data_IF_838060662453
#
_entry.id   IF_838060662453
#
_cell.length_a   1.000
_cell.length_b   1.000
_cell.length_c   1.000
_cell.angle_alpha   90.00
_cell.angle_beta   90.00
_cell.angle_gamma   90.00
#
_symmetry.space_group_name_H-M   'P 1'
#
loop_
_entity.id
_entity.type
_entity.pdbx_description
1 polymer ?
#
# COMPACT_ATOMS: atom_id res chain seq x y z
N UNK A 1 -1.16 64.38 -45.00
CA UNK A 1 -1.96 64.80 -43.61
C UNK A 1 -2.64 63.32 -43.84
N UNK A 2 -1.97 62.22 -42.98
CA UNK A 2 -1.33 62.39 -41.41
C UNK A 2 -3.08 61.82 -40.65
N UNK A 3 -3.63 61.10 -39.17
CA UNK A 3 -2.55 59.66 -39.66
C UNK A 3 -3.86 58.48 -38.83
N UNK A 4 -3.61 57.39 -39.09
CA UNK A 4 -4.15 56.09 -38.18
C UNK A 4 -4.40 57.15 -37.19
N UNK A 5 -5.55 56.37 -35.99
CA UNK A 5 -5.95 56.54 -34.61
C UNK A 5 -6.29 55.07 -34.77
N UNK A 6 -5.38 53.76 -34.45
CA UNK A 6 -5.22 52.66 -33.44
C UNK A 6 -5.21 53.51 -32.43
N UNK A 7 -6.38 54.17 -31.44
CA UNK A 7 -6.23 54.22 -30.05
C UNK A 7 -6.26 52.91 -29.34
N UNK A 8 -5.87 52.26 -29.00
CA UNK A 8 -5.31 51.24 -28.10
C UNK A 8 -5.92 51.78 -26.86
N UNK A 9 -7.07 51.41 -26.08
CA UNK A 9 -7.97 51.89 -24.57
C UNK A 9 -6.75 51.16 -23.75
N UNK A 10 -6.14 51.34 -23.25
CA UNK A 10 -5.21 51.24 -21.97
C UNK A 10 -5.80 51.83 -21.03
N UNK A 11 -7.18 51.55 -20.54
CA UNK A 11 -7.53 52.12 -19.58
C UNK A 11 -8.44 51.54 -18.70
N UNK A 12 -8.20 50.45 -17.67
CA UNK A 12 -8.76 50.45 -16.66
C UNK A 12 -9.64 48.63 -16.76
N UNK A 13 -9.24 47.92 -15.98
CA UNK A 13 -10.42 46.65 -15.56
C UNK A 13 -11.55 47.16 -15.42
N UNK A 14 -12.41 47.43 -15.51
CA UNK A 14 -13.51 48.11 -14.52
C UNK A 14 -14.38 47.52 -14.06
N UNK A 15 -14.51 47.88 -12.92
CA UNK A 15 -15.12 47.11 -11.46
C UNK A 15 -15.88 45.99 -11.87
N UNK A 16 -16.89 46.13 -13.06
CA UNK A 16 -17.53 45.22 -13.33
C UNK A 16 -16.66 44.02 -13.79
N UNK A 17 -15.50 43.92 -14.62
CA UNK A 17 -14.50 43.21 -15.23
C UNK A 17 -14.04 42.35 -14.14
N UNK A 18 -13.55 43.14 -13.30
CA UNK A 18 -12.95 42.63 -12.23
C UNK A 18 -14.26 41.71 -11.19
N UNK A 19 -14.66 42.03 -11.16
CA UNK A 19 -16.13 40.96 -10.13
C UNK A 19 -16.46 39.81 -11.11
N UNK A 20 -16.30 40.03 -12.52
CA UNK A 20 -16.80 38.89 -12.81
C UNK A 20 -15.53 38.15 -12.96
N UNK A 21 -14.44 38.51 -13.32
CA UNK A 21 -13.05 37.36 -12.83
C UNK A 21 -13.05 36.97 -11.64
N UNK A 22 -13.07 37.47 -10.82
CA UNK A 22 -13.70 37.34 -9.07
C UNK A 22 -14.50 35.71 -9.20
N UNK A 23 -15.54 35.81 -9.69
CA UNK A 23 -16.46 34.91 -9.34
C UNK A 23 -16.29 33.83 -10.49
N UNK A 24 -15.72 33.84 -11.53
CA UNK A 24 -15.18 32.75 -12.27
C UNK A 24 -13.65 32.19 -11.59
N UNK A 25 -12.91 32.76 -10.58
CA UNK A 25 -11.87 32.37 -10.18
C UNK A 25 -12.73 31.67 -8.83
N UNK A 26 -13.52 32.22 -8.49
CA UNK A 26 -14.37 31.65 -7.12
C UNK A 26 -14.94 30.00 -7.41
N UNK A 27 -16.09 29.92 -8.81
CA UNK A 27 -16.32 29.01 -9.26
C UNK A 27 -15.16 27.86 -9.74
N UNK A 28 -14.03 28.44 -10.32
CA UNK A 28 -12.84 27.24 -10.65
C UNK A 28 -12.27 26.82 -9.61
N UNK A 29 -12.01 27.97 -8.29
CA UNK A 29 -11.33 27.45 -7.32
C UNK A 29 -12.21 26.45 -6.43
N UNK A 30 -13.45 26.32 -6.28
CA UNK A 30 -14.62 26.20 -5.55
C UNK A 30 -14.76 24.62 -6.21
N UNK A 31 -14.41 24.14 -7.77
CA UNK A 31 -14.46 23.11 -8.10
C UNK A 31 -13.56 22.17 -8.18
N UNK A 32 -11.82 22.88 -8.25
CA UNK A 32 -11.09 22.21 -8.09
C UNK A 32 -10.77 21.77 -6.16
N UNK A 33 -11.29 22.51 -5.51
CA UNK A 33 -10.87 22.29 -4.19
C UNK A 33 -11.72 21.17 -3.40
N UNK A 34 -13.29 20.85 -4.72
CA UNK A 34 -13.95 19.34 -4.16
C UNK A 34 -13.12 18.26 -4.44
N UNK A 35 -12.38 18.39 -5.63
CA UNK A 35 -11.76 17.53 -6.46
C UNK A 35 -10.72 16.81 -5.37
N UNK A 36 -9.51 17.90 -5.07
CA UNK A 36 -8.61 17.38 -4.68
C UNK A 36 -8.92 16.96 -2.88
N UNK A 37 -9.77 17.40 -2.16
CA UNK A 37 -10.12 17.62 -1.03
C UNK A 37 -11.02 15.39 -0.88
N UNK A 38 -11.72 15.58 -2.33
CA UNK A 38 -11.51 13.64 -2.00
C UNK A 38 -10.75 12.70 -2.27
N UNK A 39 -9.66 13.35 -3.17
CA UNK A 39 -8.65 12.57 -2.74
C UNK A 39 -7.46 12.67 -1.50
N UNK A 40 -7.70 14.06 -0.73
CA UNK A 40 -7.34 13.88 0.59
C UNK A 40 -7.61 12.84 1.13
N UNK A 41 -8.50 13.06 1.76
CA UNK A 41 -10.02 11.73 2.16
C UNK A 41 -9.12 10.34 2.13
N UNK A 42 -9.03 10.06 0.70
CA UNK A 42 -8.99 8.75 0.33
C UNK A 42 -7.27 8.41 1.37
N UNK A 43 -6.21 9.04 0.82
CA UNK A 43 -5.14 8.87 0.75
C UNK A 43 -5.04 8.80 2.45
N UNK A 44 -5.77 9.98 3.49
CA UNK A 44 -5.65 9.79 4.80
C UNK A 44 -6.23 8.27 4.77
N UNK A 45 -7.25 7.91 4.64
CA UNK A 45 -7.64 6.64 5.32
C UNK A 45 -6.84 5.58 4.40
N UNK A 46 -5.94 5.49 3.63
CA UNK A 46 -5.55 4.39 3.48
C UNK A 46 -4.18 4.27 4.27
N UNK A 47 -3.94 5.70 4.69
CA UNK A 47 -2.28 5.50 5.93
C UNK A 47 -3.18 5.07 7.22
N UNK A 48 -4.49 5.55 7.47
CA UNK A 48 -4.78 4.73 8.63
C UNK A 48 -5.50 3.74 8.33
N UNK A 49 -5.58 3.10 7.68
CA UNK A 49 -6.01 1.40 7.69
C UNK A 49 -4.45 0.72 7.18
N UNK A 50 -3.75 1.20 6.73
CA UNK A 50 -2.26 0.59 6.74
C UNK A 50 -2.36 -0.79 6.08
N UNK A 51 -3.29 -0.53 4.94
CA UNK A 51 -3.64 -1.78 3.98
C UNK A 51 -2.38 -2.90 3.71
N UNK A 52 -1.34 -2.19 3.27
CA UNK A 52 -0.32 -2.70 2.38
C UNK A 52 0.22 -3.65 3.76
N UNK A 53 0.47 -3.38 4.92
CA UNK A 53 1.01 -3.77 5.94
C UNK A 53 0.28 -5.49 6.39
N UNK A 54 -1.34 -5.11 6.77
CA UNK A 54 -1.84 -6.37 6.45
C UNK A 54 -1.69 -7.45 5.00
N UNK A 55 -1.35 -6.50 3.99
CA UNK A 55 -1.21 -7.50 3.07
C UNK A 55 -0.16 -8.26 2.93
N UNK A 56 0.98 -7.48 3.53
CA UNK A 56 2.49 -8.26 3.89
C UNK A 56 2.38 -9.07 5.04
N UNK A 57 1.46 -9.66 5.84
CA UNK A 57 1.71 -10.30 6.85
C UNK A 57 0.65 -11.21 6.32
N UNK A 58 -0.44 -10.82 5.38
CA UNK A 58 -1.49 -11.98 5.03
C UNK A 58 -0.70 -12.82 3.98
N UNK A 59 0.42 -12.22 3.03
CA UNK A 59 1.21 -12.92 2.07
C UNK A 59 2.31 -14.14 3.32
N UNK A 60 2.65 -13.30 4.26
CA UNK A 60 3.70 -14.45 5.13
C UNK A 60 2.76 -15.23 5.93
N UNK A 61 1.76 -15.43 5.88
CA UNK A 61 0.71 -16.38 6.65
C UNK A 61 0.39 -17.45 5.40
N UNK A 62 0.17 -16.72 4.06
CA UNK A 62 -0.52 -17.79 3.13
C UNK A 62 1.24 -18.59 2.87
N UNK A 63 2.47 -18.02 2.95
CA UNK A 63 4.14 -18.85 2.93
C UNK A 63 3.73 -19.63 3.79
N UNK A 64 3.67 -19.16 5.36
CA UNK A 64 3.72 -20.43 6.26
C UNK A 64 2.66 -21.78 5.73
N UNK A 65 1.46 -21.25 5.77
CA UNK A 65 0.86 -22.08 5.03
C UNK A 65 0.96 -23.05 4.02
N UNK A 66 1.79 -23.16 3.25
CA UNK A 66 2.56 -23.36 2.35
C UNK A 66 3.56 -24.43 2.64
N UNK A 67 4.63 -23.83 3.60
CA UNK A 67 5.29 -24.63 4.10
C UNK A 67 5.20 -25.59 5.14
N UNK A 68 3.43 -25.32 5.58
CA UNK A 68 2.92 -26.29 6.47
C UNK A 68 2.51 -27.59 5.87
N UNK A 69 1.49 -27.43 4.84
CA UNK A 69 1.21 -28.01 3.73
C UNK A 69 2.73 -28.96 3.22
N UNK A 70 4.10 -28.66 3.16
CA UNK A 70 5.05 -29.65 3.18
C UNK A 70 5.23 -30.50 3.89
N UNK A 71 5.65 -30.44 5.55
CA UNK A 71 5.41 -30.57 6.61
C UNK A 71 4.50 -31.88 7.11
N UNK A 72 3.25 -31.32 6.17
CA UNK A 72 2.24 -32.39 6.80
C UNK A 72 2.54 -33.56 5.55
N UNK A 73 2.62 -33.16 4.38
CA UNK A 73 3.04 -34.71 3.46
C UNK A 73 4.08 -34.95 3.99
N UNK A 74 5.44 -34.57 4.06
CA UNK A 74 6.54 -34.87 4.56
C UNK A 74 6.35 -36.21 6.09
N UNK A 75 5.80 -35.33 6.90
CA UNK A 75 5.31 -36.74 7.77
C UNK A 75 4.32 -37.55 7.13
N UNK A 76 3.32 -37.53 6.19
CA UNK A 76 2.33 -38.56 5.83
C UNK A 76 3.62 -39.44 4.57
N UNK A 77 4.47 -39.23 4.60
CA UNK A 77 4.99 -40.55 4.05
C UNK A 77 6.65 -40.84 4.81
N UNK A 78 7.06 -40.38 6.40
CA UNK A 78 8.10 -40.91 6.47
C UNK A 78 7.35 -41.43 7.70
N UNK A 79 6.14 -41.35 8.43
CA UNK A 79 5.41 -41.80 9.55
C UNK A 79 6.35 -40.33 10.95
N UNK A 80 7.09 -39.59 10.68
CA UNK A 80 7.68 -38.70 11.48
C UNK A 80 7.36 -37.29 11.30
N UNK A 81 7.87 -36.61 12.04
CA UNK A 81 8.15 -34.94 11.80
C UNK A 81 9.59 -34.33 11.45
N UNK A 82 10.12 -33.63 10.46
CA UNK A 82 11.26 -33.26 10.23
C UNK A 82 11.86 -32.89 11.95
N UNK A 83 13.51 -33.36 11.31
CA UNK A 83 14.06 -32.95 13.06
C UNK A 83 13.95 -32.11 13.33
N UNK A 84 14.69 -30.62 12.43
CA UNK A 84 14.50 -29.06 12.76
C UNK A 84 14.04 -28.71 11.54
N UNK A 85 14.40 -27.39 11.81
CA UNK A 85 14.03 -26.08 10.94
C UNK A 85 15.14 -26.68 9.57
N UNK A 86 16.33 -26.67 9.95
CA UNK A 86 16.66 -26.79 8.79
C UNK A 86 16.49 -28.00 7.66
N UNK A 87 16.13 -29.21 8.60
CA UNK A 87 14.80 -30.15 7.83
C UNK A 87 13.88 -29.71 7.48
N UNK A 88 13.36 -28.79 7.44
CA UNK A 88 11.98 -28.33 7.20
C UNK A 88 12.82 -27.31 5.74
N UNK A 89 13.42 -26.50 5.71
CA UNK A 89 14.60 -25.70 4.80
C UNK A 89 14.91 -26.55 3.60
N UNK A 90 15.28 -27.66 3.85
CA UNK A 90 15.69 -28.67 3.14
C UNK A 90 14.61 -29.30 2.17
N UNK A 91 13.16 -29.21 2.80
CA UNK A 91 12.12 -30.09 1.87
C UNK A 91 12.12 -28.72 0.65
N UNK A 92 11.82 -27.67 0.73
CA UNK A 92 11.88 -26.40 -0.04
C UNK A 92 12.66 -26.61 -1.07
N UNK A 93 12.43 -25.89 -2.46
CA UNK A 93 12.75 -25.86 -3.71
C UNK A 93 13.71 -24.51 -3.24
N UNK A 94 13.29 -23.63 -3.03
CA UNK A 94 14.26 -22.33 -2.40
C UNK A 94 14.01 -21.45 -1.06
N UNK A 95 14.36 -21.18 -0.10
CA UNK A 95 14.31 -20.68 0.85
C UNK A 95 13.25 -19.77 0.66
N UNK A 96 12.02 -19.60 1.90
CA UNK A 96 11.23 -19.06 1.65
C UNK A 96 11.21 -17.75 2.17
N UNK A 97 10.44 -16.25 1.14
CA UNK A 97 11.04 -14.97 1.18
C UNK A 97 9.52 -14.46 1.83
N UNK A 98 9.51 -14.17 2.75
CA UNK A 98 8.41 -13.25 3.89
C UNK A 98 8.69 -11.37 3.24
N UNK A 99 7.95 -10.82 3.40
CA UNK A 99 7.47 -9.71 2.94
C UNK A 99 7.60 -8.74 3.98
N UNK A 100 7.08 -9.08 5.42
CA UNK A 100 7.72 -8.20 6.24
C UNK A 100 9.26 -8.29 6.78
N UNK A 101 9.80 -7.14 7.40
CA UNK A 101 10.72 -7.17 7.41
C UNK A 101 11.06 -7.97 8.35
N UNK A 102 12.31 -8.75 8.26
CA UNK A 102 12.77 -9.54 9.69
C UNK A 102 12.19 -10.62 9.88
N UNK A 103 10.99 -11.12 8.98
CA UNK A 103 10.09 -12.21 9.41
C UNK A 103 11.15 -12.92 9.00
N UNK A 104 10.76 -14.09 9.93
CA UNK A 104 10.73 -15.62 9.48
C UNK A 104 9.78 -16.46 10.17
N UNK A 105 10.11 -18.05 10.27
CA UNK A 105 9.36 -18.83 10.71
C UNK A 105 10.09 -19.96 11.78
N UNK A 106 9.09 -20.04 12.95
CA UNK A 106 9.74 -21.20 13.94
C UNK A 106 9.10 -22.17 14.00
N UNK A 107 9.80 -23.75 14.17
CA UNK A 107 9.31 -25.03 14.04
C UNK A 107 9.34 -25.20 15.34
N UNK A 108 8.83 -26.54 15.74
CA UNK A 108 8.35 -27.25 16.65
C UNK A 108 9.03 -28.52 16.13
N UNK A 109 9.77 -29.11 16.69
CA UNK A 109 9.73 -30.36 16.08
C UNK A 109 9.06 -31.81 16.92
N UNK A 110 8.78 -31.81 17.97
CA UNK A 110 7.69 -32.55 18.89
C UNK A 110 6.39 -32.27 18.27
N UNK A 111 5.86 -31.03 18.25
CA UNK A 111 3.99 -30.88 17.31
C UNK A 111 4.28 -30.91 15.78
N UNK A 112 5.29 -30.57 15.46
CA UNK A 112 5.33 -30.19 13.69
C UNK A 112 4.53 -28.84 13.31
N UNK A 113 4.59 -28.03 14.90
CA UNK A 113 4.18 -26.47 14.77
C UNK A 113 4.86 -25.67 14.04
N UNK A 114 4.32 -24.92 13.25
CA UNK A 114 4.96 -23.59 12.62
C UNK A 114 4.35 -22.41 12.92
N UNK A 115 4.97 -21.61 12.93
CA UNK A 115 4.60 -20.05 13.39
C UNK A 115 5.55 -19.12 12.85
N UNK A 116 5.24 -17.71 12.73
CA UNK A 116 5.43 -16.78 12.23
C UNK A 116 6.28 -16.20 13.61
N UNK A 117 7.26 -15.16 13.47
CA UNK A 117 7.75 -14.58 14.24
C UNK A 117 7.49 -13.16 14.37
N UNK A 118 7.04 -12.68 13.44
CA UNK A 118 6.07 -11.26 13.21
C UNK A 118 4.96 -12.01 12.79
N UNK A 119 3.47 -11.62 13.81
CA UNK A 119 2.17 -12.00 13.79
C UNK A 119 1.43 -10.38 13.68
N UNK A 120 1.97 -9.04 14.29
CA UNK A 120 1.12 -8.07 14.02
C UNK A 120 1.18 -7.50 12.58
N UNK A 121 0.66 -6.72 12.18
CA UNK A 121 0.68 -6.12 10.61
C UNK A 121 1.41 -4.63 11.63
N UNK A 122 1.31 -4.34 12.55
CA UNK A 122 1.56 -2.86 12.81
C UNK A 122 3.26 -2.86 12.91
N UNK A 123 3.45 -4.10 13.31
CA UNK A 123 4.92 -4.58 13.12
C UNK A 123 5.73 -4.82 11.75
N UNK A 124 5.10 -5.33 10.75
CA UNK A 124 4.75 -5.02 9.31
C UNK A 124 4.99 -3.47 8.81
#
# INVERSE_FOLDING_TARGET
MAPMRRLGDERGLGLVEILIVLVVVAIAGGLLWGYFGSTAKTIEKLQEQRPIEHARLAADQATLASIKGLVDVYRAQNDTWPADRDAVLALLAAPPRFQCAGNDFEYDPASGGLSLRVTDAGRC
#
